data_IF_419409021264
#
_entry.id   IF_419409021264
#
_cell.length_a   1.000
_cell.length_b   1.000
_cell.length_c   1.000
_cell.angle_alpha   90.00
_cell.angle_beta   90.00
_cell.angle_gamma   90.00
#
_symmetry.space_group_name_H-M   'P 1'
#
loop_
_entity.id
_entity.type
_entity.pdbx_description
1 polymer ?
#
# COMPACT_ATOMS: atom_id res chain seq x y z
N UNK A 1 14.29 -7.21 -5.92
CA UNK A 1 12.91 -7.05 -6.03
C UNK A 1 11.51 -7.13 -5.05
N UNK A 2 10.91 -6.50 -4.61
CA UNK A 2 9.84 -6.86 -3.62
C UNK A 2 9.07 -7.57 -4.35
N UNK A 3 8.87 -8.79 -3.23
CA UNK A 3 8.28 -9.74 -3.84
C UNK A 3 6.80 -10.40 -3.05
N UNK A 4 5.97 -11.29 -3.38
CA UNK A 4 4.64 -11.14 -2.25
C UNK A 4 4.77 -12.05 -0.94
N UNK A 5 5.57 -12.67 -1.05
CA UNK A 5 6.04 -12.98 0.59
C UNK A 5 6.19 -11.81 1.45
N UNK A 6 7.19 -11.20 0.60
CA UNK A 6 7.60 -9.73 1.92
C UNK A 6 6.11 -8.92 1.89
N UNK A 7 5.05 -8.69 0.79
CA UNK A 7 4.21 -8.18 1.30
C UNK A 7 3.31 -8.71 2.48
N UNK A 8 3.55 -10.01 2.42
CA UNK A 8 2.34 -10.88 3.26
C UNK A 8 3.45 -11.12 4.72
N UNK A 9 4.03 -10.81 5.19
CA UNK A 9 4.63 -10.85 5.73
C UNK A 9 4.58 -9.24 6.61
N UNK A 10 4.65 -8.35 5.35
CA UNK A 10 4.59 -6.83 6.41
C UNK A 10 2.81 -6.61 6.54
N UNK A 11 2.01 -7.32 5.73
CA UNK A 11 0.39 -7.45 6.13
C UNK A 11 0.50 -8.04 7.56
N UNK A 12 1.18 -9.41 7.17
CA UNK A 12 1.08 -10.17 9.09
C UNK A 12 1.81 -8.88 10.46
N UNK A 13 3.03 -8.25 9.72
CA UNK A 13 3.40 -7.30 10.78
C UNK A 13 1.92 -6.20 10.93
N UNK A 14 1.77 -5.73 10.50
CA UNK A 14 0.33 -4.53 10.49
C UNK A 14 -0.90 -5.12 11.07
N UNK A 15 -1.54 -6.16 11.13
CA UNK A 15 -1.96 -7.23 11.22
C UNK A 15 -1.86 -7.89 13.00
N UNK A 16 -0.93 -8.56 13.22
CA UNK A 16 -0.71 -8.89 14.50
C UNK A 16 -0.26 -7.76 15.76
N UNK A 17 -0.56 -6.91 15.90
CA UNK A 17 -0.39 -5.51 17.00
C UNK A 17 1.56 -5.43 17.06
N UNK A 18 1.85 -6.07 16.26
CA UNK A 18 3.16 -5.90 16.48
C UNK A 18 4.42 -4.37 15.97
N UNK A 19 3.31 -4.13 15.29
CA UNK A 19 3.61 -2.55 14.34
C UNK A 19 2.80 -1.24 15.56
N UNK A 20 1.92 -1.47 16.15
CA UNK A 20 1.25 -0.51 17.58
C UNK A 20 1.98 -0.98 18.55
N UNK A 21 2.66 -1.73 18.95
CA UNK A 21 3.92 -2.25 19.88
C UNK A 21 5.29 -1.64 19.49
N UNK A 22 5.41 -1.77 18.59
CA UNK A 22 6.75 -1.21 18.15
C UNK A 22 6.92 0.40 18.12
N UNK A 23 5.31 0.65 18.10
CA UNK A 23 5.38 2.37 17.81
C UNK A 23 5.26 2.53 18.65
N UNK A 24 4.21 1.95 19.83
CA UNK A 24 4.67 2.91 21.29
C UNK A 24 5.93 2.67 22.24
N UNK A 25 7.10 1.73 21.58
CA UNK A 25 7.92 1.55 22.54
C UNK A 25 8.80 1.96 21.78
N UNK A 26 9.01 2.39 20.64
CA UNK A 26 10.37 3.15 19.55
C UNK A 26 10.26 4.50 20.60
N UNK A 27 11.47 5.35 20.42
CA UNK A 27 11.69 6.43 20.09
C UNK A 27 10.83 7.15 19.19
N UNK A 28 11.51 8.45 19.38
CA UNK A 28 10.81 9.79 18.25
C UNK A 28 11.05 9.45 16.28
N UNK A 29 12.66 8.97 16.42
CA UNK A 29 13.11 8.59 15.51
C UNK A 29 11.92 7.37 15.14
N UNK A 30 11.99 6.22 15.69
CA UNK A 30 11.56 5.29 15.22
C UNK A 30 10.15 5.27 14.93
N UNK A 31 9.08 5.96 15.53
CA UNK A 31 8.16 6.69 15.27
C UNK A 31 7.84 7.26 13.95
N UNK A 32 8.60 8.19 13.44
CA UNK A 32 8.39 8.61 12.48
C UNK A 32 8.68 8.00 11.49
N UNK A 33 10.00 7.24 11.42
CA UNK A 33 10.35 6.15 10.10
C UNK A 33 9.18 5.34 10.09
N UNK A 34 8.14 5.00 11.28
CA UNK A 34 7.29 3.88 10.99
C UNK A 34 6.43 4.12 10.30
N UNK A 35 5.57 5.66 10.36
CA UNK A 35 5.05 6.82 9.90
C UNK A 35 4.79 7.10 8.66
N UNK A 36 6.93 7.44 7.95
CA UNK A 36 6.87 7.51 6.84
C UNK A 36 6.90 6.14 5.89
N UNK A 37 7.36 5.25 6.26
CA UNK A 37 7.24 3.52 5.92
C UNK A 37 5.71 3.84 5.29
N UNK A 38 4.55 3.75 6.21
CA UNK A 38 3.16 3.69 6.26
C UNK A 38 2.66 4.68 5.11
N UNK A 39 2.85 5.66 5.15
CA UNK A 39 2.66 6.86 3.87
C UNK A 39 3.17 6.30 2.60
N UNK A 40 4.27 5.97 2.41
CA UNK A 40 5.13 5.45 1.18
C UNK A 40 3.94 4.06 0.66
N UNK A 41 3.45 3.07 1.71
CA UNK A 41 3.16 2.40 1.26
C UNK A 41 1.63 2.45 0.59
N UNK A 42 1.25 3.60 1.41
CA UNK A 42 -0.04 3.87 0.88
C UNK A 42 -0.28 4.77 -0.80
N UNK A 43 1.01 5.69 -1.35
CA UNK A 43 1.23 5.80 -2.13
C UNK A 43 1.60 4.93 -3.04
N UNK A 44 2.30 3.99 -2.58
CA UNK A 44 2.85 2.48 -3.69
C UNK A 44 1.33 1.89 -4.02
N UNK A 45 0.65 1.93 -2.88
CA UNK A 45 -1.20 0.94 -3.17
C UNK A 45 -1.63 1.78 -4.18
N UNK A 46 -1.32 2.83 -4.15
CA UNK A 46 -2.80 3.58 -4.88
C UNK A 46 -2.20 4.10 -6.56
N UNK A 47 -0.87 3.83 -7.09
CA UNK A 47 -0.32 3.53 -8.20
C UNK A 47 -0.26 2.29 -8.62
N UNK A 48 -0.17 1.04 -7.76
CA UNK A 48 -0.41 -0.15 -8.06
C UNK A 48 -1.92 -0.23 -8.70
N UNK A 49 -2.97 0.30 -7.85
CA UNK A 49 -4.17 -0.02 -8.34
C UNK A 49 -4.01 0.71 -9.51
N UNK A 50 -3.93 1.76 -9.60
CA UNK A 50 -3.99 2.99 -11.27
C UNK A 50 -3.52 2.49 -12.09
N UNK A 51 -2.31 1.03 -11.85
CA UNK A 51 -1.32 0.61 -12.62
C UNK A 51 -2.04 -1.09 -13.25
N UNK A 52 -2.47 -1.36 -12.21
CA UNK A 52 -3.35 -2.30 -12.44
C UNK A 52 -4.61 -2.35 -13.39
N UNK A 53 -5.46 -0.94 -12.84
CA UNK A 53 -6.69 -0.66 -13.85
C UNK A 53 -6.48 -0.64 -15.56
N UNK A 54 -4.75 -0.13 -15.46
CA UNK A 54 -4.57 0.61 -16.80
C UNK A 54 -4.30 -0.51 -17.49
N UNK A 55 -3.55 -1.57 -16.71
CA UNK A 55 -3.33 -2.66 -17.32
C UNK A 55 -4.18 -4.03 -17.93
N UNK A 56 -5.24 -3.69 -17.51
CA UNK A 56 -6.86 -4.50 -17.19
C UNK A 56 -7.06 -4.28 -18.55
N UNK A 57 -7.55 -2.60 -18.46
CA UNK A 57 -8.35 -2.14 -19.31
C UNK A 57 -7.58 -1.20 -20.78
N UNK A 58 -5.90 -1.93 -20.67
CA UNK A 58 -5.50 -1.64 -22.24
C UNK A 58 -6.05 -1.92 -23.49
N UNK A 59 -6.58 -1.57 -24.31
CA UNK A 59 -6.91 -1.84 -25.43
C UNK A 59 -8.66 -2.12 -25.41
N UNK A 60 -9.56 -2.12 -24.16
CA UNK A 60 -10.38 -2.19 -24.23
C UNK A 60 -11.03 -0.60 -24.31
N UNK A 61 -12.49 -0.81 -25.22
CA UNK A 61 -12.94 0.61 -25.64
C UNK A 61 -13.59 1.18 -23.99
N UNK A 62 -13.22 2.67 -23.87
CA UNK A 62 -13.65 2.60 -22.26
C UNK A 62 -15.39 3.13 -22.68
N UNK A 63 -15.96 2.41 -21.99
CA UNK A 63 -17.88 2.64 -22.42
C UNK A 63 -18.08 4.44 -22.58
N UNK A 64 -18.96 4.69 -23.31
CA UNK A 64 -18.87 6.42 -23.68
C UNK A 64 -19.71 6.76 -21.89
N UNK A 65 -19.58 8.18 -21.61
CA UNK A 65 -20.28 8.43 -20.06
C UNK A 65 -21.33 8.01 -19.88
N UNK A 66 -22.44 7.57 -19.27
CA UNK A 66 -23.76 7.71 -18.74
C UNK A 66 -24.61 9.10 -19.82
N UNK A 67 -25.09 8.80 -20.44
CA UNK A 67 -25.67 9.86 -20.83
C UNK A 67 -26.76 10.51 -19.83
N UNK A 68 -26.93 11.69 -19.50
CA UNK A 68 -28.04 12.30 -18.66
C UNK A 68 -29.25 12.54 -19.26
#
# INVERSE_FOLDING_TARGET
MLTVNDLEELETYMRSGELEADFKDGCENDRFYLLELLEKLMDVAELADATATRLIFRGLPVPPPPAE
#
